data_IF_486747948763
#
_entry.id   IF_486747948763
#
_cell.length_a   1.000
_cell.length_b   1.000
_cell.length_c   1.000
_cell.angle_alpha   90.00
_cell.angle_beta   90.00
_cell.angle_gamma   90.00
#
_symmetry.space_group_name_H-M   'P 1'
#
loop_
_entity.id
_entity.type
_entity.pdbx_description
1 polymer ?
#
# COMPACT_ATOMS: atom_id res chain seq x y z
N UNK A 1 -10.39 19.53 13.52
CA UNK A 1 -9.82 19.09 14.13
C UNK A 1 -8.45 18.94 12.73
N UNK A 2 -8.12 19.72 11.86
CA UNK A 2 -7.06 19.85 11.30
C UNK A 2 -5.79 20.77 11.56
N UNK A 3 -4.70 20.14 11.67
CA UNK A 3 -3.33 20.47 11.76
C UNK A 3 -2.50 19.89 12.64
N UNK A 4 -2.57 18.38 12.63
CA UNK A 4 -1.80 17.62 13.16
C UNK A 4 -0.50 17.43 12.82
N UNK A 5 0.55 17.31 13.19
CA UNK A 5 1.92 16.82 12.28
C UNK A 5 1.72 15.44 11.60
N UNK A 6 0.33 14.30 11.38
CA UNK A 6 0.56 13.74 10.76
C UNK A 6 -0.56 13.74 9.45
N UNK A 7 -1.35 15.30 9.32
CA UNK A 7 -1.99 15.58 8.02
C UNK A 7 -1.32 16.09 7.23
N UNK A 8 -0.02 15.92 7.50
CA UNK A 8 1.11 16.45 6.40
C UNK A 8 1.73 15.78 5.67
N UNK A 9 2.77 15.79 4.76
CA UNK A 9 4.27 15.12 4.41
C UNK A 9 4.93 16.62 4.14
N UNK A 10 6.17 15.84 3.31
CA UNK A 10 7.05 16.42 2.77
C UNK A 10 6.97 16.56 1.42
N UNK A 11 6.76 16.97 0.72
CA UNK A 11 6.84 16.47 -0.76
C UNK A 11 8.29 16.75 -1.38
N UNK A 12 8.32 16.08 -2.79
CA UNK A 12 9.47 16.32 -3.14
C UNK A 12 10.19 17.43 -3.71
N UNK A 13 9.57 19.12 -3.90
CA UNK A 13 10.38 19.99 -3.71
C UNK A 13 10.35 20.71 -2.19
N UNK A 14 9.96 19.89 -1.11
CA UNK A 14 10.62 20.02 0.22
C UNK A 14 9.33 20.99 1.03
N UNK A 15 8.57 21.11 0.14
CA UNK A 15 7.21 21.73 0.72
C UNK A 15 6.21 21.15 1.87
N UNK A 16 5.65 21.55 3.23
CA UNK A 16 5.13 20.75 3.77
C UNK A 16 3.73 20.67 3.19
N UNK A 17 2.85 19.65 2.42
CA UNK A 17 1.77 19.61 1.84
C UNK A 17 0.88 18.53 2.44
N UNK A 18 -0.62 18.83 2.78
CA UNK A 18 -1.24 18.17 3.17
C UNK A 18 -2.08 16.88 2.77
N UNK A 19 -2.40 15.88 3.31
CA UNK A 19 -2.12 14.62 2.54
C UNK A 19 -3.60 14.57 1.91
N UNK A 20 -4.66 15.42 2.45
CA UNK A 20 -5.79 15.33 1.09
C UNK A 20 -5.45 15.67 -0.38
N UNK A 21 -4.30 16.81 -0.44
CA UNK A 21 -4.04 17.32 -2.06
C UNK A 21 -3.02 16.02 -2.53
N UNK A 22 -2.53 15.00 -1.88
CA UNK A 22 -1.88 13.63 -2.55
C UNK A 22 -3.15 12.23 -2.54
N UNK A 23 -4.28 12.54 -2.28
CA UNK A 23 -5.22 11.40 -2.19
C UNK A 23 -6.10 11.32 -4.25
N UNK A 24 -5.25 10.24 -4.87
CA UNK A 24 -5.59 10.64 -5.96
C UNK A 24 -7.42 10.54 -6.33
N UNK A 25 -7.87 11.41 -7.17
CA UNK A 25 -9.39 10.64 -7.65
C UNK A 25 -9.62 10.13 -7.72
N UNK A 26 -10.79 9.26 -7.01
CA UNK A 26 -11.63 7.76 -7.19
C UNK A 26 -11.99 8.04 -9.02
N UNK A 27 -11.38 6.68 -9.36
CA UNK A 27 -12.01 6.80 -10.62
C UNK A 27 -12.71 5.21 -10.90
N UNK A 28 -14.17 5.31 -11.15
CA UNK A 28 -15.02 4.03 -11.20
C UNK A 28 -14.71 3.54 -12.36
N UNK A 29 -14.05 2.08 -12.52
CA UNK A 29 -14.12 1.55 -14.01
C UNK A 29 -15.59 0.57 -13.92
N UNK A 30 -15.93 1.06 -14.79
CA UNK A 30 -17.26 -0.22 -15.24
C UNK A 30 -17.08 -1.73 -15.47
N UNK A 31 -17.71 -2.96 -14.95
CA UNK A 31 -17.00 -4.29 -14.87
C UNK A 31 -15.85 -4.74 -13.52
N UNK A 32 -15.32 -4.08 -13.03
CA UNK A 32 -14.22 -4.54 -11.78
C UNK A 32 -15.24 -4.85 -10.78
N UNK A 33 -14.58 -6.27 -10.42
CA UNK A 33 -15.73 -6.70 -9.28
C UNK A 33 -15.57 -5.58 -8.00
N UNK A 34 -16.60 -6.11 -6.92
CA UNK A 34 -16.52 -4.89 -5.70
C UNK A 34 -15.87 -5.24 -5.05
N UNK A 35 -14.71 -6.53 -4.67
CA UNK A 35 -13.95 -6.49 -3.85
C UNK A 35 -12.73 -6.62 -4.05
N UNK A 36 -12.62 -5.97 -5.51
CA UNK A 36 -11.49 -5.56 -5.95
C UNK A 36 -11.08 -4.15 -6.45
N UNK A 37 -12.12 -2.86 -5.85
CA UNK A 37 -12.40 -2.07 -6.01
C UNK A 37 -11.66 -1.62 -4.86
N UNK A 38 -10.66 -0.97 -4.86
CA UNK A 38 -9.68 0.17 -3.99
C UNK A 38 -10.00 1.75 -4.76
N UNK A 39 -10.40 2.14 -2.92
CA UNK A 39 -11.03 3.84 -2.89
C UNK A 39 -9.47 4.31 -2.42
N UNK A 40 -8.98 5.62 -2.95
CA UNK A 40 -7.77 6.01 -2.00
C UNK A 40 -8.37 6.78 -1.29
N UNK A 41 -7.91 6.39 -0.59
CA UNK A 41 -7.81 7.20 1.41
C UNK A 41 -6.66 8.15 1.62
N UNK A 42 -6.72 8.74 2.36
CA UNK A 42 -5.51 9.56 2.69
C UNK A 42 -4.57 8.40 3.28
N UNK A 43 -4.98 7.62 4.25
CA UNK A 43 -4.73 6.15 4.66
C UNK A 43 -3.52 5.55 3.88
N UNK A 44 -4.53 5.16 2.68
CA UNK A 44 -4.01 4.42 1.52
C UNK A 44 -2.49 5.07 0.56
N UNK A 45 -2.91 6.06 0.75
CA UNK A 45 -2.01 7.51 -0.05
C UNK A 45 -0.27 7.71 0.84
N UNK A 46 -0.58 7.71 2.54
CA UNK A 46 0.22 7.57 3.18
C UNK A 46 0.93 6.36 3.27
N UNK A 47 0.28 4.65 3.09
CA UNK A 47 1.23 3.86 2.94
C UNK A 47 1.87 3.81 1.71
N UNK A 48 1.30 3.93 1.04
CA UNK A 48 1.90 3.97 -0.48
C UNK A 48 3.11 4.66 -0.26
N UNK A 49 3.38 6.29 -0.06
CA UNK A 49 4.66 7.01 -0.12
C UNK A 49 5.58 5.94 0.32
N UNK A 50 4.99 5.28 1.68
CA UNK A 50 6.30 4.85 2.54
C UNK A 50 6.63 3.68 2.15
N UNK A 51 5.42 2.41 1.53
CA UNK A 51 6.07 1.78 0.31
C UNK A 51 7.16 2.30 -0.78
N UNK A 52 6.72 3.55 -1.15
CA UNK A 52 7.48 4.04 -2.82
C UNK A 52 8.94 4.34 -2.32
N UNK A 53 8.78 4.64 -0.95
CA UNK A 53 10.11 5.40 -0.57
C UNK A 53 11.41 4.41 -0.04
N UNK A 54 10.62 2.98 0.38
CA UNK A 54 11.65 2.56 1.63
C UNK A 54 11.76 1.29 0.22
N UNK A 55 10.64 0.72 -0.61
CA UNK A 55 11.37 -0.72 -1.29
C UNK A 55 12.28 -0.28 -2.46
N UNK A 56 12.84 0.85 -2.85
CA UNK A 56 14.17 0.84 -3.77
C UNK A 56 15.33 0.61 -2.31
N UNK A 57 15.26 0.36 -1.45
CA UNK A 57 16.08 -0.03 -0.40
C UNK A 57 16.22 -1.79 -0.48
N UNK A 58 15.55 -2.11 -1.37
CA UNK A 58 15.99 -3.85 -0.33
C UNK A 58 16.05 -3.78 0.56
N UNK A 59 14.33 -3.34 1.42
CA UNK A 59 14.58 -3.72 3.39
C UNK A 59 13.51 -4.76 3.14
N UNK A 60 13.30 -5.36 4.16
CA UNK A 60 11.77 -5.75 4.02
C UNK A 60 11.02 -5.14 4.78
N UNK A 61 9.53 -4.93 4.56
CA UNK A 61 8.73 -4.03 5.18
C UNK A 61 7.61 -5.08 5.75
N UNK A 62 7.02 -4.44 7.09
CA UNK A 62 6.15 -5.04 7.69
C UNK A 62 4.89 -3.73 7.96
N UNK A 63 3.61 -4.32 7.40
CA UNK A 63 2.29 -3.18 7.28
C UNK A 63 1.66 -3.70 8.20
N UNK A 64 1.22 -3.31 9.47
CA UNK A 64 0.60 -3.77 10.38
C UNK A 64 -0.72 -2.86 10.74
N UNK A 65 -1.95 -3.73 11.12
CA UNK A 65 -3.17 -3.22 11.87
C UNK A 65 -4.57 -4.31 11.53
N UNK A 66 -5.75 -3.16 11.95
CA UNK A 66 -6.84 -4.06 12.02
C UNK A 66 -7.23 -4.79 10.52
N UNK A 67 -7.63 -5.73 10.31
CA UNK A 67 -8.09 -6.71 9.19
C UNK A 67 -9.11 -5.54 8.45
N UNK A 68 -9.27 -5.94 6.99
CA UNK A 68 -10.10 -4.40 6.32
C UNK A 68 -9.52 -3.52 6.04
N UNK A 69 -8.33 -2.86 6.61
CA UNK A 69 -7.78 -1.60 5.75
C UNK A 69 -6.98 -1.51 5.11
N UNK A 70 -7.49 -2.24 3.94
CA UNK A 70 -6.90 -2.30 2.66
C UNK A 70 -5.85 -2.54 2.52
N UNK A 71 -4.77 -2.92 3.63
CA UNK A 71 -3.35 -3.64 3.67
C UNK A 71 -2.36 -4.51 2.59
N UNK A 72 -3.43 -5.38 2.15
CA UNK A 72 -3.53 -6.47 1.41
C UNK A 72 -3.48 -5.50 -0.21
N UNK A 73 -4.94 -4.99 -0.27
CA UNK A 73 -5.19 -3.87 -1.33
C UNK A 73 -3.76 -3.50 -2.35
N UNK A 74 -3.70 -2.35 -0.85
CA UNK A 74 -2.78 -1.45 -1.17
C UNK A 74 -1.49 -2.39 -1.83
N UNK A 75 -0.51 -3.41 -1.38
CA UNK A 75 0.48 -3.74 -1.22
C UNK A 75 0.43 -4.71 -2.88
N UNK A 76 -0.60 -5.06 -2.78
CA UNK A 76 -0.90 -5.92 -4.36
C UNK A 76 -1.06 -5.02 -5.30
N UNK A 77 -1.54 -3.67 -5.34
CA UNK A 77 -1.50 -3.01 -5.83
C UNK A 77 -0.35 -2.30 -6.72
N UNK A 78 0.69 -1.98 -5.32
CA UNK A 78 2.06 -1.69 -5.35
C UNK A 78 2.80 -3.26 -6.55
N UNK A 79 2.84 -4.17 -6.35
CA UNK A 79 3.53 -5.39 -6.61
C UNK A 79 3.16 -5.43 -8.02
N UNK A 80 1.76 -5.39 -8.63
CA UNK A 80 1.23 -4.82 -9.89
C UNK A 80 1.84 -3.90 -10.77
N UNK A 81 2.08 -3.08 -10.18
CA UNK A 81 2.90 -1.62 -10.65
C UNK A 81 4.49 -1.94 -10.78
N UNK A 82 4.88 -3.04 -10.61
CA UNK A 82 6.69 -3.37 -10.55
C UNK A 82 6.74 -3.85 -11.95
N UNK A 83 7.87 -3.40 -12.82
CA UNK A 83 7.74 -4.07 -14.47
C UNK A 83 7.99 -5.31 -14.15
N UNK A 84 8.12 -6.21 -15.64
CA UNK A 84 8.66 -7.12 -15.83
C UNK A 84 9.68 -8.13 -15.32
N UNK A 85 11.04 -7.02 -14.61
CA UNK A 85 11.92 -7.06 -14.20
C UNK A 85 12.21 -7.72 -12.52
N UNK A 86 10.60 -7.66 -12.06
CA UNK A 86 9.95 -7.97 -10.46
C UNK A 86 9.39 -9.62 -10.61
N UNK A 87 8.88 -10.29 -10.21
CA UNK A 87 8.80 -11.82 -9.88
C UNK A 87 7.91 -11.60 -8.52
N UNK A 88 6.45 -11.33 -8.22
CA UNK A 88 6.05 -11.14 -7.00
C UNK A 88 5.48 -12.67 -6.61
N UNK A 89 5.64 -13.30 -5.06
CA UNK A 89 5.19 -14.67 -4.97
C UNK A 89 4.38 -14.01 -3.25
N UNK A 90 3.01 -14.80 -3.11
CA UNK A 90 2.37 -14.11 -2.66
C UNK A 90 1.80 -15.33 -2.12
N UNK A 91 2.25 -15.51 -0.21
CA UNK A 91 2.07 -16.55 0.65
C UNK A 91 1.09 -16.48 1.89
N UNK A 92 -0.04 -17.07 1.43
CA UNK A 92 -1.61 -16.74 2.89
C UNK A 92 -0.87 -17.42 4.02
N UNK A 93 -0.25 -16.88 5.25
CA UNK A 93 -0.36 -18.09 6.39
C UNK A 93 -1.13 -18.02 7.28
N UNK A 94 -1.82 -19.36 7.67
CA UNK A 94 -2.62 -19.61 8.66
C UNK A 94 -2.11 -20.38 9.99
N UNK A 95 -2.68 -20.03 10.79
CA UNK A 95 -2.22 -21.53 11.82
C UNK A 95 -1.98 -22.40 11.95
N UNK A 96 -2.11 -23.41 10.75
CA UNK A 96 -1.84 -24.63 10.43
C UNK A 96 0.05 -24.43 9.36
N UNK A 97 0.04 -23.61 9.05
CA UNK A 97 1.31 -23.04 8.19
C UNK A 97 2.38 -23.65 8.87
N UNK A 98 3.37 -24.40 8.59
CA UNK A 98 4.68 -24.78 8.65
C UNK A 98 5.76 -24.52 8.28
N UNK A 99 7.23 -24.51 9.03
CA UNK A 99 8.62 -24.13 8.49
C UNK A 99 8.63 -24.63 7.28
N UNK A 100 8.51 -26.16 6.99
CA UNK A 100 8.73 -26.97 5.89
C UNK A 100 7.45 -26.30 4.80
N UNK A 101 6.59 -26.16 4.81
CA UNK A 101 5.64 -25.35 3.74
C UNK A 101 6.31 -24.19 3.29
N UNK A 102 6.66 -23.38 3.86
CA UNK A 102 7.42 -21.99 3.44
C UNK A 102 8.92 -22.46 2.86
N UNK A 103 9.45 -23.67 2.90
CA UNK A 103 10.72 -23.56 2.25
C UNK A 103 10.47 -24.41 0.84
N UNK A 104 9.14 -24.47 0.66
CA UNK A 104 9.09 -25.34 -0.92
C UNK A 104 8.78 -24.09 -2.01
#
# INVERSE_FOLDING_TARGET
DEGLVLDYYVDADGKLTHWREAVPHYTHVPGVPFGSILVPTVETARIGLLVDSLSPQRKPLLIVGASGCAKTATLSAKLRSLGESYASCVLSLSALTTAAEMRR
#
